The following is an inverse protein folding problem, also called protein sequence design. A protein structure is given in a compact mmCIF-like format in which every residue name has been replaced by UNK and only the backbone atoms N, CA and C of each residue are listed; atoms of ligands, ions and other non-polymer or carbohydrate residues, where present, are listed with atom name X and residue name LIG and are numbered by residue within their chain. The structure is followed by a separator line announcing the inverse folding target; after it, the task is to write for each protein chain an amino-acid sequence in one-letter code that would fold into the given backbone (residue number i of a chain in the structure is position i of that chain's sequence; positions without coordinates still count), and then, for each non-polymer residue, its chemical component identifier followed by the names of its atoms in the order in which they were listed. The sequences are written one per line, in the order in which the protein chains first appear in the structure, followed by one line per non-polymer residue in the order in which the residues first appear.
data_IF_701266143606
#
_entry.id   IF_701266143606
#
_cell.length_a   1.000
_cell.length_b   1.000
_cell.length_c   1.000
_cell.angle_alpha   90.00
_cell.angle_beta   90.00
_cell.angle_gamma   90.00
#
_symmetry.space_group_name_H-M   'P 1'
#
loop_
_entity.id
_entity.type
_entity.pdbx_description
1 polymer ?
#
# COMPACT_ATOMS: atom_id res chain seq x y z
N UNK A 1 3.14 20.08 6.23
CA UNK A 1 1.90 19.95 6.94
C UNK A 1 1.76 20.29 8.09
N UNK A 2 1.14 20.70 8.86
CA UNK A 2 1.33 21.51 10.04
C UNK A 2 1.79 20.35 11.32
N UNK A 3 1.90 20.81 12.21
CA UNK A 3 2.80 19.79 13.32
C UNK A 3 1.22 18.89 13.65
N UNK A 4 1.71 17.75 14.11
CA UNK A 4 0.88 16.93 14.57
C UNK A 4 -0.66 16.64 14.15
N UNK A 5 -0.19 17.29 11.98
CA UNK A 5 -1.28 16.65 11.12
C UNK A 5 -1.29 15.09 10.36
N UNK A 6 -2.33 14.50 10.26
CA UNK A 6 -2.66 13.32 9.81
C UNK A 6 -2.49 13.26 8.15
N UNK A 7 -1.89 12.48 7.54
CA UNK A 7 -2.01 12.16 6.41
C UNK A 7 -2.56 10.61 6.00
N UNK A 8 -3.39 10.83 5.35
CA UNK A 8 -4.14 9.19 4.83
C UNK A 8 -4.37 9.11 3.58
N UNK A 9 -3.53 8.46 3.07
CA UNK A 9 -3.91 7.65 1.29
C UNK A 9 -4.45 6.18 1.19
N UNK A 10 -5.16 6.17 0.17
CA UNK A 10 -5.37 4.77 -0.11
C UNK A 10 -4.57 4.48 -1.28
N UNK A 11 -3.97 3.34 -1.52
CA UNK A 11 -3.12 2.34 -2.03
C UNK A 11 -3.34 1.18 -2.52
N UNK A 12 -2.76 0.94 -3.90
CA UNK A 12 -2.71 -0.66 -3.52
C UNK A 12 -1.50 -1.73 -3.75
N UNK A 13 -1.29 -2.46 -3.37
CA UNK A 13 -0.15 -3.61 -3.25
C UNK A 13 -0.61 -4.06 -5.12
N UNK A 14 0.50 -3.95 -5.44
CA UNK A 14 0.33 -4.43 -6.69
C UNK A 14 1.33 -5.99 -7.02
N UNK A 15 1.20 -6.41 -8.19
CA UNK A 15 1.90 -7.42 -8.43
C UNK A 15 2.91 -7.31 -9.98
N UNK A 16 4.03 -7.62 -9.87
CA UNK A 16 5.12 -7.44 -11.34
C UNK A 16 5.46 -8.46 -11.42
N UNK A 17 5.48 -9.37 -12.99
CA UNK A 17 6.69 -10.43 -13.07
C UNK A 17 5.74 -11.79 -12.68
N UNK A 18 4.97 -11.76 -12.02
CA UNK A 18 4.63 -12.80 -11.04
C UNK A 18 4.73 -12.54 -9.45
N UNK A 19 5.38 -11.38 -9.31
CA UNK A 19 6.01 -11.40 -7.92
C UNK A 19 5.10 -10.18 -7.10
N UNK A 20 4.08 -10.42 -6.05
CA UNK A 20 3.82 -9.85 -5.42
C UNK A 20 4.42 -8.81 -4.33
N UNK A 21 4.05 -7.32 -4.54
CA UNK A 21 5.07 -6.34 -4.15
C UNK A 21 4.22 -5.35 -3.22
N UNK A 22 4.20 -5.58 -2.07
CA UNK A 22 4.31 -4.86 -0.90
C UNK A 22 4.69 -3.34 -0.41
N UNK A 23 3.83 -2.76 -1.61
CA UNK A 23 3.71 -1.30 -2.04
C UNK A 23 3.35 -0.48 -0.63
N UNK A 24 2.63 -0.81 0.40
CA UNK A 24 2.16 -0.63 1.47
C UNK A 24 3.68 -0.49 2.65
N UNK A 25 4.01 -1.58 2.82
CA UNK A 25 5.28 -1.28 3.41
C UNK A 25 6.39 -0.10 3.15
N UNK A 26 6.62 -0.24 1.54
CA UNK A 26 7.98 0.50 0.80
C UNK A 26 7.37 1.86 1.11
N UNK A 27 6.05 2.32 1.23
CA UNK A 27 5.76 4.03 0.77
C UNK A 27 5.85 4.44 2.79
N UNK A 28 5.63 3.09 3.37
CA UNK A 28 5.43 3.38 4.58
C UNK A 28 6.88 3.10 5.08
N UNK A 29 8.10 2.67 4.41
CA UNK A 29 9.56 3.14 5.05
C UNK A 29 9.90 4.34 4.47
N UNK A 30 9.46 4.79 3.20
CA UNK A 30 9.88 6.15 2.77
C UNK A 30 8.96 7.02 3.55
N UNK A 31 7.84 6.76 4.22
CA UNK A 31 7.16 8.12 5.13
C UNK A 31 8.29 8.33 6.41
N UNK A 32 8.36 7.48 7.41
CA UNK A 32 9.23 7.22 7.84
C UNK A 32 10.62 8.08 7.90
N UNK A 33 11.68 7.44 6.86
CA UNK A 33 12.59 8.56 6.29
C UNK A 33 12.59 9.57 5.96
N UNK A 34 11.34 10.42 5.96
CA UNK A 34 11.40 11.95 5.55
C UNK A 34 10.80 12.41 6.58
N UNK A 35 10.56 11.78 8.15
CA UNK A 35 10.07 12.44 8.78
C UNK A 35 8.73 12.13 9.38
N UNK A 36 8.17 11.20 8.72
CA UNK A 36 6.62 10.96 9.28
C UNK A 36 6.51 9.48 10.23
N UNK A 37 5.33 9.63 11.10
CA UNK A 37 5.38 8.71 11.89
C UNK A 37 4.30 7.70 11.38
N UNK A 38 4.49 6.21 11.14
CA UNK A 38 3.44 5.56 10.81
C UNK A 38 2.61 5.07 11.96
N UNK A 39 1.43 5.28 11.57
CA UNK A 39 0.30 5.09 12.88
C UNK A 39 0.13 3.60 12.32
N UNK A 40 -0.62 3.31 11.34
CA UNK A 40 -1.51 2.52 10.68
C UNK A 40 -1.66 1.87 9.37
N UNK A 41 -1.09 0.58 8.91
CA UNK A 41 -1.29 0.61 7.81
C UNK A 41 -2.64 -0.65 7.66
N UNK A 42 -3.80 -0.05 7.56
CA UNK A 42 -5.26 -0.60 7.63
C UNK A 42 -5.60 -1.32 5.95
N UNK A 43 -5.91 -2.80 5.97
CA UNK A 43 -6.09 -3.67 4.98
C UNK A 43 -7.65 -3.43 4.66
N UNK A 44 -8.16 -3.39 3.61
CA UNK A 44 -9.62 -3.05 3.16
C UNK A 44 -10.13 -4.52 2.90
N UNK A 45 -11.16 -4.61 3.01
CA UNK A 45 -12.04 -6.10 3.33
C UNK A 45 -11.54 -6.76 1.57
N UNK A 46 -12.49 -5.94 1.11
CA UNK A 46 -12.82 -6.15 -0.61
C UNK A 46 -10.75 -5.97 -1.13
N UNK A 47 -10.36 -7.37 -1.46
CA UNK A 47 -9.09 -7.06 -2.14
C UNK A 47 -9.40 -6.49 -3.79
N UNK A 48 -8.09 -6.26 -4.37
CA UNK A 48 -8.13 -6.17 -5.74
C UNK A 48 -7.19 -7.32 -6.56
N UNK A 49 -7.83 -7.47 -7.83
CA UNK A 49 -7.99 -8.28 -8.91
C UNK A 49 -6.42 -7.84 -9.75
N UNK A 50 -5.87 -8.59 -10.07
CA UNK A 50 -4.18 -8.09 -11.70
C UNK A 50 -4.90 -7.83 -12.58
N UNK A 51 -4.03 -7.00 -13.53
CA UNK A 51 -4.38 -7.02 -15.04
C UNK A 51 -4.70 -8.51 -15.40
N UNK A 52 -5.91 -8.73 -16.95
CA UNK A 52 -6.09 -9.88 -17.60
C UNK A 52 -4.98 -10.32 -18.10
N UNK A 53 -3.59 -9.74 -18.55
CA UNK A 53 -2.40 -10.49 -18.77
C UNK A 53 -2.05 -10.84 -17.88
N UNK A 54 -1.62 -10.41 -16.40
CA UNK A 54 -0.66 -11.11 -15.62
C UNK A 54 -1.69 -12.25 -15.12
N UNK A 55 -3.01 -11.97 -14.85
CA UNK A 55 -3.80 -13.20 -14.40
C UNK A 55 -3.57 -14.45 -15.45
N UNK A 56 -3.85 -14.41 -16.53
CA UNK A 56 -3.18 -15.05 -17.91
C UNK A 56 -2.19 -15.94 -17.47
N UNK A 57 -0.92 -14.76 -17.44
CA UNK A 57 0.70 -15.40 -17.51
C UNK A 57 1.15 -15.65 -16.08
N UNK A 58 0.08 -15.56 -14.74
CA UNK A 58 0.69 -15.80 -13.34
C UNK A 58 -0.57 -16.71 -12.48
N UNK A 59 -1.42 -16.48 -13.02
CA UNK A 59 -2.77 -17.10 -12.57
C UNK A 59 -3.37 -15.95 -11.33
N UNK A 60 -4.41 -16.16 -11.16
CA UNK A 60 -5.33 -15.05 -10.26
C UNK A 60 -4.86 -15.09 -8.47
N UNK A 61 -4.50 -13.67 -7.84
CA UNK A 61 -4.23 -13.78 -6.56
C UNK A 61 -5.29 -12.55 -6.62
N UNK A 62 -5.62 -12.63 -5.35
CA UNK A 62 -5.62 -10.98 -4.57
C UNK A 62 -4.75 -10.46 -3.95
N UNK A 63 -5.05 -9.36 -4.30
CA UNK A 63 -3.77 -8.10 -3.91
C UNK A 63 -4.59 -7.24 -2.91
N UNK A 64 -4.18 -6.91 -1.54
CA UNK A 64 -3.71 -6.11 -0.58
C UNK A 64 -4.24 -5.32 -0.99
N UNK A 65 -5.88 -3.81 -1.17
CA UNK A 65 -5.86 -2.84 -1.01
C UNK A 65 -5.73 -2.31 0.28
N UNK A 66 -4.89 -0.74 1.11
CA UNK A 66 -4.60 -0.43 1.98
C UNK A 66 -5.08 1.09 2.50
N UNK A 67 -5.31 1.35 2.93
CA UNK A 67 -5.20 2.93 3.94
C UNK A 67 -4.11 3.15 4.89
N UNK A 68 -2.86 4.00 4.25
CA UNK A 68 -2.22 4.04 4.96
C UNK A 68 -2.77 5.59 6.19
N UNK A 69 -2.33 5.39 7.53
CA UNK A 69 -1.98 6.44 8.34
C UNK A 69 -0.67 6.70 8.81
N UNK A 70 -0.41 7.97 8.29
CA UNK A 70 0.86 8.24 9.04
C UNK A 70 0.76 9.84 9.43
N UNK A 71 1.25 10.21 10.64
CA UNK A 71 1.62 11.05 11.30
C UNK A 71 2.59 12.13 10.72
N UNK A 72 2.65 13.21 10.96
CA UNK A 72 3.39 14.39 11.05
C UNK A 72 3.58 14.65 12.66
N UNK A 73 5.14 14.36 12.99
CA UNK A 73 4.97 14.84 14.06
C UNK A 73 4.70 16.32 14.82
#
# INVERSE_FOLDING_TARGET
MKSSGIFCMINDNVRYAGASISVDLILSKIAEEIGFKVENILVVPQGKGNSSQQMGCHGRESLRKCIYVWRKP
#
